data_IF_487286234588
#
_entry.id   IF_487286234588
#
_cell.length_a   1.000
_cell.length_b   1.000
_cell.length_c   1.000
_cell.angle_alpha   90.00
_cell.angle_beta   90.00
_cell.angle_gamma   90.00
#
_symmetry.space_group_name_H-M   'P 1'
#
loop_
_entity.id
_entity.type
_entity.pdbx_description
1 polymer ?
#
# COMPACT_ATOMS: atom_id res chain seq x y z
N UNK A 1 -3.51 6.43 -10.83
CA UNK A 1 -1.74 6.39 -11.60
C UNK A 1 -1.23 5.50 -10.62
N UNK A 2 -1.15 3.96 -10.55
CA UNK A 2 -0.33 3.15 -9.98
C UNK A 2 0.87 3.08 -10.14
N UNK A 3 1.56 2.91 -8.49
CA UNK A 3 3.06 2.51 -8.01
C UNK A 3 2.83 1.32 -8.01
N UNK A 4 3.81 0.12 -7.79
CA UNK A 4 4.20 -0.89 -7.34
C UNK A 4 5.67 -1.18 -7.72
N UNK A 5 5.07 -3.09 -6.90
CA UNK A 5 6.46 -3.86 -7.05
C UNK A 5 5.86 -5.39 -6.85
N UNK A 6 6.75 -6.10 -7.65
CA UNK A 6 6.19 -7.72 -8.00
C UNK A 6 7.34 -8.55 -7.62
N UNK A 7 7.09 -9.68 -6.62
CA UNK A 7 8.34 -10.40 -6.57
C UNK A 7 7.86 -11.75 -7.02
N UNK A 8 8.34 -12.62 -8.11
CA UNK A 8 7.63 -13.74 -8.67
C UNK A 8 9.01 -15.00 -8.54
N UNK A 9 8.79 -15.98 -8.10
CA UNK A 9 9.48 -17.35 -8.08
C UNK A 9 10.17 -17.57 -6.38
N UNK A 10 9.16 -17.18 -5.64
CA UNK A 10 9.67 -17.71 -4.25
C UNK A 10 8.25 -17.85 -3.44
N UNK A 11 7.72 -18.78 -2.89
CA UNK A 11 6.70 -19.05 -2.18
C UNK A 11 6.72 -18.95 -0.58
N UNK A 12 8.21 -18.72 0.12
CA UNK A 12 7.90 -18.52 1.48
C UNK A 12 7.90 -17.15 1.81
N UNK A 13 7.41 -16.68 3.04
CA UNK A 13 6.68 -15.86 3.71
C UNK A 13 8.01 -14.52 3.59
N UNK A 14 9.16 -15.09 3.40
CA UNK A 14 10.51 -13.85 3.12
C UNK A 14 9.96 -13.03 2.29
N UNK A 15 9.74 -13.68 1.09
CA UNK A 15 9.06 -12.52 -0.04
C UNK A 15 8.08 -12.27 0.64
N UNK A 16 6.73 -12.27 1.07
CA UNK A 16 5.50 -11.35 1.78
C UNK A 16 6.42 -10.15 2.59
N UNK A 17 7.38 -10.26 3.53
CA UNK A 17 7.98 -9.60 4.46
C UNK A 17 8.64 -8.75 3.37
N UNK A 18 9.63 -9.03 2.33
CA UNK A 18 10.35 -8.33 1.44
C UNK A 18 9.31 -7.03 0.78
N UNK A 19 8.43 -7.74 0.43
CA UNK A 19 7.49 -6.73 -0.48
C UNK A 19 6.95 -5.61 0.47
N UNK A 20 6.53 -6.06 1.43
CA UNK A 20 5.83 -5.23 2.91
C UNK A 20 6.99 -4.20 3.37
N UNK A 21 7.96 -4.73 3.39
CA UNK A 21 9.07 -4.20 4.05
C UNK A 21 9.89 -2.82 2.39
N UNK A 22 9.13 -3.37 1.43
CA UNK A 22 9.47 -2.21 0.74
C UNK A 22 8.50 -1.42 0.21
N UNK A 23 7.09 -1.93 0.71
CA UNK A 23 6.01 -0.71 0.41
C UNK A 23 6.25 0.52 1.45
N UNK A 24 6.26 0.11 3.11
CA UNK A 24 6.61 0.81 4.07
C UNK A 24 8.23 1.55 3.46
N UNK A 25 8.93 1.33 2.56
CA UNK A 25 9.88 2.65 2.63
C UNK A 25 9.42 3.60 1.63
N UNK A 26 8.53 2.89 0.19
CA UNK A 26 8.17 3.59 -0.64
C UNK A 26 7.00 4.73 0.18
N UNK A 27 6.59 4.27 1.24
CA UNK A 27 5.67 5.41 1.78
C UNK A 27 6.41 6.52 2.60
N UNK A 28 7.30 5.94 3.04
CA UNK A 28 8.22 6.75 4.33
C UNK A 28 8.97 7.68 2.89
N UNK A 29 9.41 6.95 1.67
CA UNK A 29 10.12 8.02 1.06
C UNK A 29 9.38 9.22 0.71
N UNK A 30 7.87 9.03 0.03
CA UNK A 30 6.46 9.51 0.03
C UNK A 30 6.39 11.10 0.89
N UNK A 31 6.81 10.84 2.43
CA UNK A 31 6.97 11.65 3.41
C UNK A 31 5.28 11.17 4.12
N UNK A 32 5.24 9.89 4.37
CA UNK A 32 3.69 9.30 5.02
C UNK A 32 4.78 8.69 6.13
N UNK A 33 3.96 9.21 7.01
CA UNK A 33 4.13 8.99 8.82
C UNK A 33 3.25 8.49 9.39
N UNK A 34 4.00 7.51 10.23
CA UNK A 34 2.98 6.36 10.98
C UNK A 34 1.49 6.06 10.21
N UNK A 35 1.86 4.91 9.17
CA UNK A 35 0.98 4.67 8.53
C UNK A 35 0.28 2.93 9.56
N UNK A 36 -0.91 3.03 9.81
CA UNK A 36 -1.61 1.57 10.10
C UNK A 36 -1.42 0.65 9.12
N UNK A 37 -0.96 -0.68 9.62
CA UNK A 37 -0.56 -1.90 9.12
C UNK A 37 -1.45 -2.79 8.83
N UNK A 38 -2.63 -3.11 8.18
CA UNK A 38 -3.55 -4.09 8.36
C UNK A 38 -2.88 -5.94 7.62
N UNK A 39 -2.26 -6.58 8.39
CA UNK A 39 -1.65 -7.81 7.88
C UNK A 39 -3.10 -9.43 8.18
N UNK A 40 -3.47 -9.33 7.15
CA UNK A 40 -4.33 -10.66 7.43
C UNK A 40 -3.95 -11.68 6.33
N UNK A 41 -4.33 -12.85 6.32
CA UNK A 41 -4.31 -14.13 5.22
C UNK A 41 -5.78 -14.98 4.68
N UNK A 42 -6.11 -14.76 3.70
CA UNK A 42 -7.39 -15.19 3.30
C UNK A 42 -7.19 -16.89 3.50
N UNK A 43 -6.02 -17.20 3.05
CA UNK A 43 -5.76 -18.79 3.51
C UNK A 43 -6.88 -19.56 4.94
N UNK A 44 -6.50 -18.05 6.17
CA UNK A 44 -7.59 -18.60 7.25
C UNK A 44 -8.97 -18.98 7.18
N UNK A 45 -9.89 -17.55 6.39
CA UNK A 45 -10.79 -17.99 5.81
C UNK A 45 -11.48 -19.21 4.86
N UNK A 46 -10.61 -19.13 4.03
CA UNK A 46 -10.80 -20.87 3.10
C UNK A 46 -10.85 -22.17 3.77
N UNK A 47 -9.48 -22.23 4.98
CA UNK A 47 -9.24 -23.18 5.24
C UNK A 47 -11.12 -23.23 6.09
N UNK A 48 -11.13 -22.46 6.95
CA UNK A 48 -13.01 -22.82 7.75
C UNK A 48 -14.21 -22.85 7.30
N UNK A 49 -13.77 -21.82 5.42
CA UNK A 49 -15.30 -22.59 5.00
C UNK A 49 -14.90 -23.45 4.19
N UNK A 50 -14.06 -24.06 3.57
CA UNK A 50 -13.87 -25.66 3.51
C UNK A 50 -14.20 -26.68 4.70
N UNK A 51 -13.92 -26.13 5.73
CA UNK A 51 -13.88 -26.79 7.13
C UNK A 51 -15.81 -27.37 7.38
N UNK A 52 -16.12 -26.23 7.20
CA UNK A 52 -17.36 -25.81 7.43
C UNK A 52 -18.71 -26.51 6.12
N UNK A 53 -17.97 -26.55 4.89
CA UNK A 53 -18.49 -27.27 3.70
C UNK A 53 -19.19 -26.34 3.32
N UNK A 54 -19.25 -25.06 3.50
CA UNK A 54 -19.99 -23.66 2.60
C UNK A 54 -20.35 -24.09 1.31
N UNK A 55 -21.63 -23.96 0.99
CA UNK A 55 -21.87 -23.80 0.07
C UNK A 55 -21.63 -22.66 -1.21
N UNK A 56 -21.40 -21.94 -2.14
CA UNK A 56 -20.67 -20.96 -2.34
C UNK A 56 -21.60 -19.31 -2.06
N UNK A 57 -22.79 -19.69 -2.40
CA UNK A 57 -23.77 -18.67 -1.69
C UNK A 57 -23.92 -18.17 -0.38
N UNK A 58 -23.45 -19.49 0.66
CA UNK A 58 -23.02 -18.98 1.32
C UNK A 58 -22.13 -18.28 1.89
N UNK A 59 -20.90 -18.62 1.35
CA UNK A 59 -19.72 -18.79 1.54
C UNK A 59 -19.53 -17.02 0.88
N UNK A 60 -20.27 -16.60 -0.05
CA UNK A 60 -20.36 -15.38 -0.84
C UNK A 60 -20.79 -14.41 0.77
N UNK A 61 -22.06 -14.83 1.17
CA UNK A 61 -22.86 -14.13 1.82
C UNK A 61 -21.88 -14.10 3.20
N UNK A 62 -21.63 -15.15 3.95
CA UNK A 62 -20.85 -14.57 4.87
C UNK A 62 -19.60 -13.33 4.24
N UNK A 63 -18.34 -14.14 3.73
CA UNK A 63 -17.71 -13.12 3.45
C UNK A 63 -18.39 -11.45 3.18
N UNK A 64 -19.24 -11.44 2.76
CA UNK A 64 -20.04 -9.80 2.72
C UNK A 64 -20.18 -9.32 4.31
N UNK A 65 -20.65 -10.07 4.76
CA UNK A 65 -20.99 -10.21 6.28
C UNK A 65 -19.55 -9.56 7.17
N UNK A 66 -18.47 -10.68 7.03
CA UNK A 66 -17.44 -10.19 7.36
C UNK A 66 -16.85 -8.85 6.87
N UNK A 67 -16.69 -8.84 5.59
CA UNK A 67 -16.64 -7.88 5.26
C UNK A 67 -17.03 -6.15 5.55
N UNK A 68 -18.03 -6.17 6.10
CA UNK A 68 -18.84 -4.96 6.86
C UNK A 68 -19.23 -5.37 8.46
N UNK A 69 -18.35 -6.06 8.64
CA UNK A 69 -18.00 -6.23 10.32
C UNK A 69 -19.10 -6.85 10.72
N UNK A 70 -20.16 -7.53 10.36
CA UNK A 70 -21.68 -7.59 10.23
C UNK A 70 -21.81 -9.16 11.07
N UNK A 71 -21.22 -9.44 12.53
CA UNK A 71 -21.57 -10.38 12.95
C UNK A 71 -22.39 -11.22 13.58
N UNK A 72 -23.79 -10.15 13.40
CA UNK A 72 -25.01 -10.48 13.77
C UNK A 72 -25.71 -11.36 12.86
N UNK A 73 -25.50 -11.09 11.40
CA UNK A 73 -25.75 -11.15 9.71
C UNK A 73 -24.94 -12.38 10.19
N UNK A 74 -23.61 -12.69 10.49
CA UNK A 74 -22.98 -14.27 10.18
C UNK A 74 -23.43 -14.86 10.98
N UNK A 75 -23.81 -14.33 12.10
CA UNK A 75 -24.38 -15.45 13.32
C UNK A 75 -25.86 -16.38 12.56
N UNK A 76 -26.55 -15.46 12.34
CA UNK A 76 -27.85 -15.87 11.15
C UNK A 76 -27.98 -16.65 10.57
N UNK A 77 -26.93 -15.82 9.30
CA UNK A 77 -26.73 -17.45 7.93
C UNK A 77 -25.89 -18.46 8.74
N UNK A 78 -24.99 -18.25 9.66
CA UNK A 78 -24.40 -20.20 9.74
C UNK A 78 -25.65 -20.65 10.74
N UNK A 79 -26.52 -20.27 11.21
CA UNK A 79 -27.89 -20.87 11.73
C UNK A 79 -28.66 -21.66 11.13
N UNK A 80 -29.15 -20.98 9.83
CA UNK A 80 -29.54 -21.39 8.66
C UNK A 80 -29.38 -22.82 8.11
N UNK A 81 -28.35 -22.94 8.30
CA UNK A 81 -27.48 -23.93 7.67
C UNK A 81 -26.86 -25.28 9.00
N UNK A 82 -26.73 -26.73 8.15
CA UNK A 82 -26.01 -27.75 8.73
C UNK A 82 -24.10 -27.52 9.10
N UNK A 83 -24.08 -26.20 9.41
CA UNK A 83 -22.63 -25.92 9.91
C UNK A 83 -22.05 -26.62 11.40
N UNK A 84 -20.94 -27.29 10.69
CA UNK A 84 -20.22 -28.07 12.28
C UNK A 84 -20.18 -27.16 13.27
N UNK A 85 -20.40 -26.97 14.49
CA UNK A 85 -20.58 -26.63 15.59
C UNK A 85 -19.31 -25.66 16.02
N UNK A 86 -17.78 -26.40 15.93
CA UNK A 86 -16.66 -26.28 16.06
C UNK A 86 -16.13 -25.34 14.50
N UNK A 87 -16.57 -25.57 13.33
CA UNK A 87 -16.85 -25.02 12.12
C UNK A 87 -17.11 -23.27 12.35
N UNK A 88 -18.55 -23.54 12.89
CA UNK A 88 -19.20 -22.00 13.36
C UNK A 88 -18.56 -21.21 14.00
N UNK A 89 -18.15 -21.52 15.33
CA UNK A 89 -17.45 -21.27 16.52
C UNK A 89 -16.44 -19.94 16.16
N UNK A 90 -15.52 -21.16 15.05
CA UNK A 90 -14.29 -20.47 14.60
C UNK A 90 -14.56 -19.67 13.71
N UNK A 91 -15.65 -19.82 12.61
CA UNK A 91 -15.48 -18.61 12.06
C UNK A 91 -16.22 -17.06 12.10
N UNK A 92 -17.26 -17.40 13.74
CA UNK A 92 -17.48 -16.51 14.19
C UNK A 92 -16.75 -15.67 15.13
N UNK A 93 -15.24 -16.65 15.34
CA UNK A 93 -13.88 -16.03 16.33
C UNK A 93 -13.01 -15.20 15.29
N UNK A 94 -13.42 -14.68 14.15
CA UNK A 94 -12.74 -14.59 12.91
C UNK A 94 -12.97 -12.60 13.15
N UNK A 95 -14.53 -12.42 13.28
CA UNK A 95 -14.70 -11.21 13.94
C UNK A 95 -13.76 -10.47 15.26
N UNK A 96 -13.46 -11.52 16.09
CA UNK A 96 -12.86 -10.75 17.25
C UNK A 96 -11.19 -10.82 17.13
N UNK A 97 -10.55 -11.62 16.05
CA UNK A 97 -8.84 -12.00 15.84
C UNK A 97 -8.38 -10.62 15.15
N UNK A 98 -8.87 -9.46 15.47
CA UNK A 98 -7.91 -8.08 14.79
C UNK A 98 -7.27 -7.54 15.83
N UNK A 99 -6.53 -7.13 15.97
CA UNK A 99 -5.77 -6.63 16.84
C UNK A 99 -4.15 -6.40 16.92
N UNK A 100 -2.83 -6.46 17.78
CA UNK A 100 -1.77 -6.30 17.97
C UNK A 100 -1.17 -7.26 18.08
N UNK A 101 -0.23 -7.67 18.48
CA UNK A 101 1.17 -9.01 18.54
C UNK A 101 0.40 -10.29 19.16
N UNK A 102 -0.38 -9.79 20.25
CA UNK A 102 -1.41 -11.05 20.92
C UNK A 102 -2.34 -11.58 19.97
N UNK A 103 -2.84 -11.12 19.08
CA UNK A 103 -3.58 -11.76 17.84
C UNK A 103 -2.96 -12.88 17.10
N UNK A 104 -1.99 -13.46 17.32
CA UNK A 104 -1.49 -14.82 16.84
C UNK A 104 -1.42 -15.62 17.75
N UNK A 105 -1.34 -15.62 18.95
CA UNK A 105 -1.74 -16.64 20.29
C UNK A 105 -2.54 -16.46 20.53
N UNK A 106 -3.72 -15.91 20.36
CA UNK A 106 -5.20 -16.02 20.68
C UNK A 106 -5.98 -16.99 19.26
N UNK A 107 -5.30 -16.66 18.16
CA UNK A 107 -5.75 -17.08 17.21
C UNK A 107 -5.80 -18.78 17.25
N UNK A 108 -4.23 -18.92 17.49
CA UNK A 108 -4.22 -20.31 17.57
C UNK A 108 -4.83 -21.37 18.84
N UNK A 109 -5.77 -20.23 19.67
CA UNK A 109 -6.17 -21.14 21.03
C UNK A 109 -7.25 -20.97 20.26
N UNK A 110 -8.08 -20.01 19.32
CA UNK A 110 -9.57 -20.39 19.11
C UNK A 110 -9.47 -20.82 18.15
N UNK A 111 -8.57 -21.46 17.05
CA UNK A 111 -8.54 -22.16 15.81
C UNK A 111 -7.70 -23.19 15.66
N UNK A 112 -8.07 -23.90 17.32
CA UNK A 112 -7.30 -25.03 17.26
C UNK A 112 -7.89 -26.15 16.76
N UNK A 113 -8.84 -25.94 16.40
CA UNK A 113 -10.15 -27.81 15.94
C UNK A 113 -9.72 -26.77 14.06
N UNK A 114 -9.18 -26.17 13.38
CA UNK A 114 -9.18 -25.51 12.34
C UNK A 114 -8.15 -26.89 11.61
N UNK A 115 -8.34 -26.76 9.88
CA UNK A 115 -7.77 -27.61 9.59
C UNK A 115 -6.32 -26.89 9.20
N UNK A 116 -5.14 -27.61 8.72
CA UNK A 116 -3.18 -27.76 9.12
C UNK A 116 -2.88 -26.47 7.98
N UNK A 117 -3.96 -26.36 7.16
CA UNK A 117 -4.01 -25.02 6.44
C UNK A 117 -4.15 -23.65 7.04
N UNK A 118 -4.88 -23.52 8.22
CA UNK A 118 -4.99 -22.16 8.88
C UNK A 118 -3.98 -21.92 10.05
N UNK A 119 -3.21 -23.34 10.46
CA UNK A 119 -2.19 -23.31 11.25
C UNK A 119 -0.82 -22.72 10.35
N UNK A 120 -0.63 -23.31 9.21
CA UNK A 120 0.44 -22.47 7.83
C UNK A 120 0.33 -21.41 7.74
N UNK A 121 -1.21 -20.81 7.43
CA UNK A 121 -1.34 -19.01 7.59
C UNK A 121 -1.28 -18.75 8.54
N UNK A 122 -1.14 -18.85 9.87
CA UNK A 122 -1.08 -18.01 10.95
C UNK A 122 0.78 -18.42 11.20
N UNK A 123 1.56 -19.53 11.16
CA UNK A 123 3.12 -19.37 10.93
C UNK A 123 3.38 -18.40 9.88
N UNK A 124 2.59 -18.25 8.45
CA UNK A 124 3.27 -16.96 7.44
C UNK A 124 2.95 -15.81 7.94
N UNK A 125 1.81 -15.32 8.79
CA UNK A 125 1.61 -14.37 9.27
C UNK A 125 2.73 -13.67 10.44
N UNK A 126 3.20 -15.11 10.86
CA UNK A 126 4.18 -14.66 12.36
C UNK A 126 5.12 -14.62 11.76
N UNK A 127 5.80 -15.28 10.41
CA UNK A 127 6.99 -14.96 10.37
C UNK A 127 7.66 -14.02 9.38
N UNK A 128 6.46 -13.08 8.88
CA UNK A 128 6.05 -12.21 8.16
C UNK A 128 6.37 -10.83 9.17
N UNK A 129 5.93 -10.92 9.96
CA UNK A 129 5.69 -10.18 11.36
C UNK A 129 7.31 -9.99 12.08
N UNK A 130 7.58 -10.93 12.56
CA UNK A 130 9.11 -11.21 12.32
C UNK A 130 9.90 -10.81 12.30
N UNK A 131 9.61 -10.48 10.47
CA UNK A 131 11.08 -10.34 9.62
C UNK A 131 10.89 -9.07 9.39
N UNK A 132 9.69 -8.41 9.37
CA UNK A 132 9.67 -6.88 9.05
C UNK A 132 9.49 -6.05 10.27
N UNK A 133 9.60 -6.62 11.96
CA UNK A 133 9.99 -5.76 12.91
C UNK A 133 11.57 -5.52 13.10
N UNK A 134 12.24 -6.25 12.19
CA UNK A 134 13.76 -6.26 11.92
C UNK A 134 14.20 -5.16 11.84
N UNK A 135 13.10 -4.15 11.04
CA UNK A 135 13.40 -3.43 10.11
C UNK A 135 13.43 -2.20 10.81
N UNK A 136 14.11 -1.31 11.17
CA UNK A 136 14.70 0.06 12.15
C UNK A 136 13.40 1.30 12.23
N UNK A 137 12.45 1.23 11.46
CA UNK A 137 11.55 2.07 11.32
C UNK A 137 9.97 1.82 11.29
N UNK A 138 9.91 0.24 10.98
CA UNK A 138 9.16 -0.76 10.56
C UNK A 138 7.56 -0.44 11.65
N UNK A 139 6.58 0.15 11.33
CA UNK A 139 5.33 0.38 12.51
C UNK A 139 4.91 -0.95 12.66
N UNK A 140 4.40 -1.29 13.85
CA UNK A 140 3.05 -2.05 14.84
C UNK A 140 2.36 -2.57 13.91
N UNK A 141 2.78 -3.94 13.24
CA UNK A 141 1.48 -4.39 12.30
C UNK A 141 0.71 -4.89 13.79
N UNK A 142 -0.62 -4.50 12.62
CA UNK A 142 -1.96 -5.66 13.66
C UNK A 142 -2.55 -6.38 12.52
N UNK A 143 -2.89 -7.47 13.23
CA UNK A 143 -3.41 -8.61 12.68
C UNK A 143 -4.67 -8.32 12.54
N UNK A 144 -5.27 -8.64 11.23
CA UNK A 144 -7.24 -8.31 10.70
C UNK A 144 -7.06 -10.01 10.35
N UNK A 145 -7.66 -11.16 10.95
CA UNK A 145 -7.78 -11.94 10.23
C UNK A 145 -9.16 -12.51 9.36
N UNK A 146 -10.05 -11.54 9.49
CA UNK A 146 -11.26 -10.87 8.83
C UNK A 146 -11.05 -10.03 7.69
N UNK A 147 -9.45 -9.21 7.54
CA UNK A 147 -9.38 -8.88 6.27
C UNK A 147 -9.21 -9.71 4.82
N UNK A 148 -10.43 -9.80 4.22
CA UNK A 148 -10.85 -10.96 2.96
C UNK A 148 -10.82 -9.72 1.69
N UNK A 149 -10.44 -8.73 2.02
CA UNK A 149 -10.04 -7.47 0.72
C UNK A 149 -9.37 -8.47 -0.57
N UNK A 150 -9.67 -8.28 -1.42
CA UNK A 150 -8.89 -8.77 -2.81
C UNK A 150 -9.30 -10.85 -2.20
N UNK A 151 -10.41 -11.18 -1.88
CA UNK A 151 -10.64 -12.40 -1.40
C UNK A 151 -10.56 -13.09 -2.72
N UNK A 152 -10.81 -12.68 -3.99
CA UNK A 152 -11.01 -13.57 -5.28
C UNK A 152 -9.65 -13.91 -6.16
N UNK A 153 -8.91 -12.92 -5.72
CA UNK A 153 -7.23 -12.20 -5.83
C UNK A 153 -6.21 -13.10 -5.27
N UNK A 154 -6.29 -12.65 -4.19
CA UNK A 154 -5.26 -13.24 -3.02
C UNK A 154 -5.05 -14.45 -2.79
N UNK A 155 -3.91 -15.56 -2.63
CA UNK A 155 -3.93 -16.85 -2.21
C UNK A 155 -3.16 -16.81 -1.10
N UNK A 156 -3.00 -16.12 -0.54
CA UNK A 156 -1.75 -15.89 0.97
C UNK A 156 -2.30 -14.40 1.48
N UNK A 157 -1.27 -14.29 2.53
CA UNK A 157 -0.88 -13.16 2.93
C UNK A 157 -1.35 -11.91 2.10
N UNK A 158 -2.16 -10.89 2.78
CA UNK A 158 -2.87 -9.91 2.48
C UNK A 158 -2.35 -8.88 3.20
N UNK A 159 -2.09 -7.21 2.90
CA UNK A 159 -1.93 -6.22 3.50
C UNK A 159 -2.21 -5.09 3.14
N UNK A 160 -2.50 -3.86 4.44
CA UNK A 160 -2.84 -2.96 3.70
C UNK A 160 -2.52 -1.45 4.25
N UNK A 161 -2.16 -0.74 3.74
CA UNK A 161 -1.56 0.68 4.10
C UNK A 161 -2.46 1.95 4.49
N UNK A 162 -3.38 1.99 5.68
CA UNK A 162 -3.99 3.02 6.06
C UNK A 162 -3.18 4.59 6.62
N UNK A 163 -3.57 5.37 6.53
CA UNK A 163 -3.15 6.84 7.14
C UNK A 163 -4.08 7.63 7.90
N UNK A 164 -4.15 8.26 9.04
CA UNK A 164 -5.13 9.28 9.79
C UNK A 164 -5.11 9.62 8.84
N UNK A 165 -6.94 10.15 9.03
CA UNK A 165 -7.34 11.60 8.09
C UNK A 165 -7.90 11.02 6.73
N UNK A 166 -7.84 9.62 6.41
CA UNK A 166 -7.90 9.28 4.74
C UNK A 166 -8.40 7.74 5.32
N UNK A 167 -9.87 7.46 4.52
CA UNK A 167 -10.66 6.64 5.07
C UNK A 167 -10.58 5.52 3.64
N UNK A 168 -9.03 5.25 3.35
CA UNK A 168 -8.96 4.56 2.05
C UNK A 168 -7.73 3.99 2.09
N UNK A 169 -7.45 3.00 1.62
CA UNK A 169 -5.93 2.68 1.83
C UNK A 169 -5.35 3.08 1.01
N UNK A 170 -3.93 3.82 1.46
CA UNK A 170 -3.18 4.34 0.21
C UNK A 170 -2.27 3.01 -0.80
N UNK A 171 -1.73 1.84 0.17
CA UNK A 171 -1.16 0.66 -0.40
C UNK A 171 -1.91 -0.64 -0.29
N UNK A 172 -1.90 -1.26 -1.18
CA UNK A 172 -2.24 -2.77 -0.39
C UNK A 172 -1.29 -3.52 -1.07
N UNK A 173 -1.20 -5.33 -0.46
CA UNK A 173 -0.74 -5.76 -1.36
C UNK A 173 -0.91 -7.10 -0.66
N UNK A 174 -0.52 -8.34 -1.13
CA UNK A 174 -0.38 -9.56 -0.71
C UNK A 174 0.24 -10.47 -1.75
N UNK A 175 0.07 -12.18 -1.43
CA UNK A 175 0.38 -13.07 -1.92
C UNK A 175 -0.64 -13.24 -3.37
N UNK A 176 -0.58 -13.64 -4.49
CA UNK A 176 -1.61 -14.18 -5.58
C UNK A 176 -1.06 -14.82 -6.43
N UNK A 177 -0.65 -16.71 -6.22
CA UNK A 177 0.37 -17.59 -6.80
C UNK A 177 -1.14 -18.02 -7.39
N UNK A 178 -0.23 -18.31 -8.93
CA UNK A 178 -0.99 -18.94 -10.00
C UNK A 178 -1.14 -18.10 -11.04
N UNK A 179 -0.78 -16.81 -11.01
CA UNK A 179 -1.01 -16.35 -12.10
C UNK A 179 -0.56 -16.47 -13.89
N UNK A 180 0.17 -17.09 -13.74
CA UNK A 180 0.71 -17.55 -14.61
C UNK A 180 0.46 -18.65 -15.38
N UNK A 181 -0.80 -19.50 -14.65
CA UNK A 181 -1.33 -20.61 -15.07
C UNK A 181 -2.02 -20.64 -16.80
N UNK A 182 -2.24 -19.66 -16.46
CA UNK A 182 -3.12 -19.03 -18.08
C UNK A 182 -1.60 -19.34 -19.03
N UNK A 183 -0.92 -19.12 -18.46
CA UNK A 183 0.56 -18.76 -19.70
C UNK A 183 1.13 -20.03 -19.48
N UNK A 184 1.37 -21.06 -18.97
CA UNK A 184 1.17 -22.51 -18.95
C UNK A 184 2.80 -22.50 -18.13
N UNK A 185 3.00 -21.01 -17.07
CA UNK A 185 4.00 -21.38 -15.99
C UNK A 185 3.35 -21.01 -14.67
N UNK A 186 3.04 -21.87 -13.83
CA UNK A 186 2.80 -21.41 -12.90
C UNK A 186 3.60 -21.36 -11.73
N UNK A 187 3.94 -19.78 -10.92
CA UNK A 187 5.09 -19.43 -9.92
C UNK A 187 4.15 -18.68 -9.02
N UNK A 188 4.93 -18.77 -8.08
CA UNK A 188 4.25 -18.01 -6.55
C UNK A 188 4.84 -16.71 -7.10
N UNK A 189 3.82 -15.63 -6.63
CA UNK A 189 3.98 -14.15 -6.69
C UNK A 189 3.14 -13.21 -5.77
N UNK A 190 4.29 -12.34 -5.51
CA UNK A 190 3.94 -11.20 -4.72
C UNK A 190 3.81 -10.10 -4.76
N UNK A 191 3.00 -9.11 -4.21
CA UNK A 191 3.34 -7.87 -4.98
C UNK A 191 2.17 -6.42 -4.25
N UNK A 192 2.82 -5.26 -4.22
CA UNK A 192 2.36 -4.47 -3.79
C UNK A 192 1.78 -3.50 -4.77
N UNK A 193 0.51 -2.69 -4.43
CA UNK A 193 0.14 -1.53 -5.28
C UNK A 193 -0.06 -0.20 -4.59
N UNK A 194 0.01 1.14 -5.01
CA UNK A 194 -0.10 2.53 -4.27
C UNK A 194 -0.60 2.98 -4.96
N UNK A 195 -1.72 3.70 -4.72
CA UNK A 195 -2.41 5.31 -5.90
C UNK A 195 -1.40 6.41 -5.31
N UNK A 196 -0.67 6.57 -6.80
CA UNK A 196 -0.07 8.01 -6.68
C UNK A 196 -0.34 9.35 -6.44
N UNK A 197 -1.82 9.15 -6.99
CA UNK A 197 -2.56 10.37 -7.02
C UNK A 197 -2.77 10.68 -4.99
N UNK A 198 -3.15 9.60 -3.99
CA UNK A 198 -3.34 9.76 -3.34
C UNK A 198 -2.18 10.00 -2.42
N UNK A 199 -0.82 9.24 -2.83
CA UNK A 199 0.47 9.89 -2.64
C UNK A 199 0.53 11.17 -2.29
N UNK A 200 0.66 11.78 -3.64
CA UNK A 200 0.32 12.99 -3.92
C UNK A 200 -0.12 13.94 -2.92
N UNK A 201 -0.86 13.53 -2.57
CA UNK A 201 -2.22 14.63 -1.56
C UNK A 201 -1.56 14.83 0.02
N UNK A 202 -0.74 13.32 0.32
CA UNK A 202 -0.52 13.00 1.53
C UNK A 202 0.81 13.70 1.53
N UNK A 203 1.50 13.97 0.39
CA UNK A 203 2.94 13.97 0.41
C UNK A 203 3.14 15.55 0.96
N UNK A 204 3.71 15.87 2.10
CA UNK A 204 4.12 16.82 2.89
C UNK A 204 5.39 18.02 2.28
N UNK A 205 5.39 17.65 0.73
CA UNK A 205 6.48 17.93 0.13
C UNK A 205 6.74 19.93 0.11
N UNK A 206 7.59 20.09 1.43
CA UNK A 206 7.80 21.66 1.66
C UNK A 206 7.96 22.56 0.38
N UNK A 207 6.83 23.35 0.73
CA UNK A 207 6.57 24.50 0.33
C UNK A 207 6.40 24.33 -1.43
N UNK A 208 5.10 24.27 -1.98
CA UNK A 208 4.96 24.72 -3.34
C UNK A 208 5.42 26.26 -3.90
N UNK A 209 5.99 26.82 -3.51
CA UNK A 209 7.40 28.08 -3.62
C UNK A 209 8.05 27.43 -5.02
N UNK A 210 7.32 26.81 -6.23
CA UNK A 210 8.22 26.96 -7.48
C UNK A 210 9.04 28.70 -7.62
N UNK A 211 10.58 28.15 -7.01
CA UNK A 211 11.39 29.08 -7.04
C UNK A 211 11.49 29.18 -8.66
N UNK A 212 12.42 30.36 -8.97
CA UNK A 212 12.86 30.69 -10.65
C UNK A 212 13.55 31.50 -11.18
N UNK A 213 14.47 31.57 -11.91
CA UNK A 213 15.13 32.87 -12.30
C UNK A 213 14.33 33.55 -13.73
N UNK A 214 14.16 34.67 -13.55
CA UNK A 214 12.97 35.42 -14.83
C UNK A 214 14.68 36.22 -15.55
N UNK A 215 14.40 35.69 -16.84
CA UNK A 215 15.22 36.07 -17.79
C UNK A 215 14.95 37.04 -18.44
N UNK A 216 15.63 38.48 -19.04
CA UNK A 216 14.80 39.61 -19.55
C UNK A 216 14.79 39.24 -20.99
N UNK A 217 13.32 39.98 -21.39
CA UNK A 217 13.28 40.12 -22.90
C UNK A 217 14.62 41.21 -23.99
N UNK A 218 15.48 40.15 -24.17
CA UNK A 218 16.65 40.64 -24.58
C UNK A 218 17.20 39.38 -25.83
N UNK A 219 17.73 40.75 -27.21
CA UNK A 219 18.36 39.75 -28.01
C UNK A 219 19.76 39.31 -28.00
N UNK A 220 19.96 38.81 -26.43
CA UNK A 220 21.72 38.80 -26.75
C UNK A 220 21.91 37.32 -26.28
N UNK A 221 22.67 36.79 -26.86
CA UNK A 221 23.36 35.56 -27.61
C UNK A 221 24.16 35.11 -26.18
N UNK A 222 24.94 35.67 -25.38
CA UNK A 222 25.34 35.50 -24.43
C UNK A 222 24.07 34.80 -23.05
N UNK A 223 23.04 35.77 -23.10
CA UNK A 223 21.81 35.82 -22.45
C UNK A 223 21.13 34.53 -22.63
N UNK A 224 21.24 34.10 -24.18
CA UNK A 224 20.77 32.36 -24.74
C UNK A 224 21.52 31.58 -23.43
N UNK A 225 22.83 31.67 -24.32
CA UNK A 225 23.95 30.74 -23.33
C UNK A 225 23.53 30.25 -22.14
N UNK A 226 23.35 31.27 -21.29
CA UNK A 226 23.07 31.27 -19.51
C UNK A 226 21.99 30.41 -19.36
N UNK A 227 20.74 31.27 -20.22
CA UNK A 227 19.44 30.59 -20.22
C UNK A 227 19.49 28.89 -20.27
N UNK A 228 20.21 28.86 -21.27
CA UNK A 228 20.66 27.10 -21.68
C UNK A 228 21.38 26.77 -20.67
N UNK A 229 22.35 26.79 -19.89
CA UNK A 229 23.13 26.48 -19.03
C UNK A 229 22.44 26.07 -17.68
N UNK A 230 21.29 27.34 -16.98
CA UNK A 230 20.47 27.20 -15.81
C UNK A 230 19.53 26.22 -16.27
N UNK A 231 18.82 26.34 -17.19
CA UNK A 231 18.43 24.96 -17.70
C UNK A 231 18.72 23.68 -17.59
N UNK A 232 19.77 23.69 -17.87
CA UNK A 232 20.54 22.45 -18.19
C UNK A 232 20.93 21.87 -16.58
N UNK A 233 21.45 22.65 -16.09
CA UNK A 233 21.55 22.43 -14.10
C UNK A 233 20.02 22.14 -13.53
N UNK A 234 19.00 22.22 -14.00
CA UNK A 234 17.45 22.09 -13.72
C UNK A 234 16.87 22.86 -12.61
N UNK A 235 17.33 24.31 -13.19
CA UNK A 235 16.69 25.75 -12.78
C UNK A 235 15.64 26.17 -13.57
N UNK A 236 14.80 26.44 -12.86
CA UNK A 236 13.27 27.01 -13.54
C UNK A 236 13.80 28.39 -13.88
N UNK A 237 13.61 28.78 -15.54
CA UNK A 237 14.35 29.98 -15.98
C UNK A 237 12.79 30.40 -16.71
N UNK A 238 11.86 31.27 -16.28
CA UNK A 238 10.77 31.91 -17.08
C UNK A 238 11.41 33.21 -18.23
N UNK A 239 11.83 33.49 -19.33
CA UNK A 239 12.08 34.17 -20.65
C UNK A 239 10.74 35.16 -20.55
N UNK A 240 10.90 36.60 -20.15
CA UNK A 240 10.58 37.89 -20.29
C UNK A 240 9.94 38.16 -21.12
N UNK A 241 8.35 38.09 -22.24
CA UNK A 241 8.01 38.25 -23.51
C UNK A 241 8.70 40.18 -23.66
N UNK A 242 8.26 40.46 -24.72
CA UNK A 242 8.17 42.27 -24.92
C UNK A 242 7.12 42.39 -24.52
N UNK A 243 6.89 43.67 -23.49
CA UNK A 243 6.00 44.29 -23.61
C UNK A 243 5.24 43.77 -22.74
N UNK A 244 5.74 42.81 -21.77
CA UNK A 244 4.82 41.95 -20.20
C UNK A 244 4.53 42.77 -19.20
N UNK A 245 5.65 43.32 -18.93
CA UNK A 245 5.57 44.68 -17.81
C UNK A 245 5.48 43.73 -16.63
N UNK A 246 5.54 42.37 -16.56
CA UNK A 246 5.44 41.84 -15.07
C UNK A 246 6.76 41.22 -14.45
N UNK A 247 6.58 41.65 -13.02
CA UNK A 247 8.19 41.11 -12.36
C UNK A 247 8.29 39.55 -11.78
N UNK A 248 9.51 39.37 -11.13
CA UNK A 248 9.74 38.25 -11.22
C UNK A 248 8.65 37.26 -10.15
N UNK A 249 8.17 38.00 -9.25
CA UNK A 249 7.27 37.59 -8.56
C UNK A 249 5.64 37.07 -9.19
N UNK A 250 5.34 38.13 -10.13
CA UNK A 250 4.16 37.35 -10.76
C UNK A 250 4.87 36.53 -11.90
N UNK A 251 5.64 35.75 -12.22
CA UNK A 251 6.00 34.11 -12.56
C UNK A 251 6.14 33.27 -11.49
N UNK A 252 6.17 33.76 -9.83
CA UNK A 252 6.51 32.99 -8.92
C UNK A 252 8.38 32.77 -9.31
N UNK A 253 8.71 33.85 -9.48
CA UNK A 253 10.54 33.54 -9.90
C UNK A 253 11.04 33.93 -8.48
N UNK A 254 11.67 34.19 -8.38
CA UNK A 254 12.60 34.47 -6.78
C UNK A 254 13.90 35.43 -6.45
N UNK A 255 14.61 34.78 -8.30
CA UNK A 255 15.67 35.55 -8.80
C UNK A 255 15.28 36.08 -9.96
N UNK A 256 16.67 37.01 -10.35
CA UNK A 256 16.82 37.29 -11.93
C UNK A 256 17.97 37.32 -12.64
N UNK A 257 17.94 37.22 -13.89
CA UNK A 257 19.25 37.63 -14.64
C UNK A 257 19.34 38.75 -14.74
N UNK A 258 20.21 39.64 -14.25
CA UNK A 258 21.11 41.48 -14.67
C UNK A 258 22.73 40.86 -15.43
N UNK A 259 22.34 41.78 -16.23
CA UNK A 259 23.84 42.02 -16.84
C UNK A 259 24.85 42.74 -15.84
N UNK A 260 25.59 42.00 -15.46
CA UNK A 260 26.54 42.92 -14.66
C UNK A 260 28.18 42.97 -15.29
N UNK A 261 28.88 44.21 -15.21
CA UNK A 261 30.26 43.75 -15.82
C UNK A 261 30.32 43.09 -17.37
N UNK A 262 29.42 43.41 -18.44
CA UNK A 262 29.37 42.88 -19.64
C UNK A 262 28.67 41.06 -19.46
N UNK A 263 28.77 40.69 -18.53
CA UNK A 263 28.16 39.15 -18.02
C UNK A 263 26.63 38.99 -17.76
N UNK A 264 26.15 37.81 -17.75
CA UNK A 264 24.79 37.39 -17.25
C UNK A 264 25.17 36.58 -16.19
N UNK A 265 24.54 37.11 -15.11
CA UNK A 265 24.65 36.52 -13.61
C UNK A 265 23.02 36.28 -12.84
N UNK A 266 23.02 35.60 -12.25
CA UNK A 266 21.16 35.93 -11.34
C UNK A 266 21.77 36.63 -10.26
#
# INVERSE_FOLDING_TARGET
LQLGAELFGYAGPEADAEILSLMLAALAAAGVTNPHIDLGHVGVFRGLAGQARLHPDLEAELFESMQRKARNDAEGLLAEDDVPAAARRMLLALFELNGGAEVPAAARAALREAPPEVARALDDLEAIARIVAREPEAPPLHFDLAELSGYHYYTGAVFSAFVPGHGRALAKGGRYDGIGRAFGRERAATGFGADLRQLLKISTSADGRTTGVLAPAADDAELRREIARLRAAGERVVAQLPDDGARAADYGCDRALVKKNGRWVV
#
